data_IF_411112759588
#
_entry.id   IF_411112759588
#
_cell.length_a   1.000
_cell.length_b   1.000
_cell.length_c   1.000
_cell.angle_alpha   90.00
_cell.angle_beta   90.00
_cell.angle_gamma   90.00
#
_symmetry.space_group_name_H-M   'P 1'
#
loop_
_entity.id
_entity.type
_entity.pdbx_description
1 polymer ?
#
# COMPACT_ATOMS: atom_id res chain seq x y z
N UNK A 1 -32.90 -11.13 4.28
CA UNK A 1 -32.16 -12.64 4.60
C UNK A 1 -31.08 -12.28 3.44
N UNK A 2 -29.54 -12.58 4.50
CA UNK A 2 -28.49 -12.25 3.59
C UNK A 2 -28.10 -13.48 2.89
N UNK A 3 -28.61 -13.04 1.27
CA UNK A 3 -27.87 -13.77 0.07
C UNK A 3 -26.34 -14.08 0.59
N UNK A 4 -25.82 -15.65 0.84
CA UNK A 4 -24.29 -15.76 1.00
C UNK A 4 -23.74 -15.01 -0.77
N UNK A 5 -24.46 -14.82 -1.98
CA UNK A 5 -23.95 -13.81 -2.86
C UNK A 5 -23.92 -12.87 -2.71
N UNK A 6 -24.58 -11.93 -1.93
CA UNK A 6 -24.51 -10.51 -1.70
C UNK A 6 -23.49 -10.37 -0.73
N UNK A 7 -23.36 -11.05 0.11
CA UNK A 7 -21.88 -11.06 1.52
C UNK A 7 -21.19 -11.44 0.47
N UNK A 8 -20.89 -12.11 -0.36
CA UNK A 8 -19.54 -12.40 -1.48
C UNK A 8 -19.31 -11.00 -2.24
N UNK A 9 -20.38 -10.73 -2.96
CA UNK A 9 -20.72 -9.22 -3.89
C UNK A 9 -19.83 -8.33 -2.68
N UNK A 10 -20.31 -7.96 -1.66
CA UNK A 10 -19.80 -6.89 -0.56
C UNK A 10 -18.33 -7.28 -0.16
N UNK A 11 -17.85 -8.12 -0.47
CA UNK A 11 -16.32 -8.98 -0.11
C UNK A 11 -15.34 -7.85 -1.13
N UNK A 12 -16.00 -8.72 -2.41
CA UNK A 12 -15.32 -8.47 -3.42
C UNK A 12 -15.52 -7.00 -3.68
N UNK A 13 -15.98 -6.20 -3.71
CA UNK A 13 -16.14 -4.88 -4.03
C UNK A 13 -15.42 -3.95 -2.94
N UNK A 14 -14.40 -4.81 -1.74
CA UNK A 14 -13.77 -3.89 -1.22
C UNK A 14 -12.65 -4.64 -1.52
N UNK A 15 -12.10 -5.51 -2.44
CA UNK A 15 -11.06 -6.62 -3.14
C UNK A 15 -10.62 -7.22 -2.48
N UNK A 16 -11.31 -7.82 -0.96
CA UNK A 16 -11.37 -8.98 -0.42
C UNK A 16 -11.90 -9.94 -1.33
N UNK A 17 -10.99 -11.25 -1.14
CA UNK A 17 -11.22 -12.58 -1.53
C UNK A 17 -11.55 -13.42 -0.73
N UNK A 18 -13.25 -13.95 -0.62
CA UNK A 18 -13.73 -15.08 0.67
C UNK A 18 -13.45 -16.14 -0.18
N UNK A 19 -13.20 -16.76 0.25
CA UNK A 19 -12.91 -18.60 0.24
C UNK A 19 -13.74 -18.88 1.03
N UNK A 20 -14.60 -19.95 0.50
CA UNK A 20 -15.37 -20.91 1.12
C UNK A 20 -15.15 -22.00 1.62
N UNK A 21 -15.69 -22.02 2.90
CA UNK A 21 -14.93 -22.83 3.54
C UNK A 21 -16.12 -24.20 4.06
N UNK A 22 -15.99 -25.54 4.19
CA UNK A 22 -17.03 -26.26 5.41
C UNK A 22 -16.19 -26.39 6.82
N UNK A 23 -16.61 -25.34 7.78
CA UNK A 23 -16.46 -25.94 9.02
C UNK A 23 -17.43 -26.38 9.70
N UNK A 24 -17.14 -27.60 10.61
CA UNK A 24 -18.68 -28.33 11.31
C UNK A 24 -19.82 -28.77 10.23
N UNK A 25 -19.51 -28.66 9.31
CA UNK A 25 -20.90 -28.86 8.00
C UNK A 25 -21.46 -28.15 7.76
N UNK A 26 -21.26 -26.74 8.44
CA UNK A 26 -21.52 -25.23 7.77
C UNK A 26 -20.58 -24.69 6.75
N UNK A 27 -21.19 -23.98 5.88
CA UNK A 27 -20.24 -22.96 5.23
C UNK A 27 -19.93 -21.54 5.55
N UNK A 28 -18.73 -21.42 5.92
CA UNK A 28 -17.93 -20.13 6.68
C UNK A 28 -17.49 -19.25 5.34
N UNK A 29 -17.32 -17.89 5.05
CA UNK A 29 -16.89 -17.37 4.22
C UNK A 29 -15.35 -16.92 5.01
N UNK A 30 -13.95 -17.17 4.36
CA UNK A 30 -13.15 -17.01 4.74
C UNK A 30 -12.05 -16.05 4.18
N UNK A 31 -12.05 -15.12 4.85
CA UNK A 31 -10.94 -14.02 3.91
C UNK A 31 -9.69 -13.66 4.53
N UNK A 32 -8.50 -14.18 3.80
CA UNK A 32 -7.65 -13.62 4.85
C UNK A 32 -7.17 -12.54 4.25
N UNK A 33 -6.85 -11.15 5.04
CA UNK A 33 -6.31 -10.35 4.74
C UNK A 33 -4.54 -9.58 4.73
N UNK A 34 -3.84 -10.84 5.54
CA UNK A 34 -2.52 -10.78 5.44
C UNK A 34 -1.94 -11.93 6.35
N UNK A 35 -0.36 -12.50 6.65
CA UNK A 35 -0.11 -13.03 7.06
C UNK A 35 -0.84 -13.29 8.69
N UNK A 36 -0.88 -12.41 9.45
CA UNK A 36 -2.07 -12.36 10.89
C UNK A 36 -3.15 -11.82 10.84
N UNK A 37 -3.83 -11.79 9.94
CA UNK A 37 -5.62 -11.24 10.14
C UNK A 37 -5.88 -12.05 9.13
N UNK A 38 -7.43 -12.89 9.46
CA UNK A 38 -8.13 -13.88 9.45
C UNK A 38 -9.83 -13.08 9.35
N UNK A 39 -10.22 -12.74 8.59
CA UNK A 39 -11.98 -12.70 8.96
C UNK A 39 -12.70 -13.62 8.39
N UNK A 40 -13.59 -14.19 9.20
CA UNK A 40 -14.54 -15.32 9.23
C UNK A 40 -16.10 -14.74 9.37
N UNK A 41 -16.82 -15.11 8.36
CA UNK A 41 -18.16 -14.97 8.19
C UNK A 41 -18.88 -16.11 8.03
N UNK A 42 -20.04 -16.30 8.87
CA UNK A 42 -20.80 -17.63 8.70
C UNK A 42 -22.69 -17.13 9.29
N UNK A 43 -23.59 -18.54 9.26
CA UNK A 43 -24.81 -18.01 9.60
C UNK A 43 -24.68 -17.75 10.94
N UNK A 44 -25.59 -17.19 11.37
CA UNK A 44 -25.82 -17.13 12.80
C UNK A 44 -26.48 -18.13 13.10
N UNK A 45 -26.27 -19.15 14.41
CA UNK A 45 -26.73 -20.56 14.36
C UNK A 45 -27.95 -20.38 14.82
N UNK A 46 -28.73 -19.55 15.61
CA UNK A 46 -29.74 -19.54 16.40
C UNK A 46 -30.84 -18.64 15.96
N UNK A 47 -30.34 -17.59 15.16
CA UNK A 47 -31.36 -16.60 15.05
C UNK A 47 -31.24 -16.24 13.07
N UNK A 48 -31.83 -17.35 12.10
CA UNK A 48 -31.88 -17.29 10.82
C UNK A 48 -31.93 -15.91 10.11
N UNK A 49 -31.18 -15.26 9.37
CA UNK A 49 -31.22 -14.44 8.21
C UNK A 49 -30.06 -13.27 9.18
N UNK A 50 -29.76 -13.54 10.48
CA UNK A 50 -28.34 -12.90 10.72
C UNK A 50 -27.27 -13.59 10.17
N UNK A 51 -26.14 -12.66 10.84
CA UNK A 51 -24.57 -13.34 10.41
C UNK A 51 -23.98 -13.24 11.52
N UNK A 52 -23.21 -14.05 12.06
CA UNK A 52 -21.57 -14.14 13.04
C UNK A 52 -20.54 -14.43 12.08
N UNK A 53 -20.18 -13.34 12.57
CA UNK A 53 -18.41 -12.46 11.67
C UNK A 53 -17.49 -12.57 13.33
N UNK A 54 -15.85 -12.45 13.25
CA UNK A 54 -14.87 -12.60 13.88
C UNK A 54 -13.51 -12.06 12.87
N UNK A 55 -12.84 -11.21 13.24
CA UNK A 55 -11.54 -10.88 12.89
C UNK A 55 -10.92 -11.05 13.54
N UNK A 56 -10.09 -11.90 13.48
CA UNK A 56 -8.54 -12.99 14.40
C UNK A 56 -7.41 -12.45 13.91
N UNK A 57 -6.06 -12.36 14.94
CA UNK A 57 -5.10 -12.30 14.84
C UNK A 57 -3.90 -13.10 15.80
N UNK A 58 -4.28 -13.83 15.68
CA UNK A 58 -3.95 -15.58 16.57
C UNK A 58 -4.89 -15.47 17.05
N UNK A 59 -5.20 -14.48 18.22
CA UNK A 59 -6.20 -13.97 18.95
C UNK A 59 -7.67 -13.62 18.31
N UNK A 60 -8.85 -13.68 18.77
CA UNK A 60 -10.15 -12.54 18.53
C UNK A 60 -9.98 -11.48 18.98
N UNK A 61 -10.19 -10.81 17.68
CA UNK A 61 -9.67 -9.10 17.86
C UNK A 61 -11.26 -8.76 18.38
N UNK A 62 -12.01 -9.24 17.01
CA UNK A 62 -13.10 -8.27 16.85
C UNK A 62 -14.19 -9.33 16.62
N UNK A 63 -15.73 -9.36 17.43
CA UNK A 63 -16.78 -10.44 17.51
C UNK A 63 -18.08 -9.24 16.78
N UNK A 64 -18.56 -9.73 16.14
CA UNK A 64 -19.77 -9.34 16.05
C UNK A 64 -20.78 -10.95 15.87
N UNK A 65 -21.61 -10.68 16.77
CA UNK A 65 -22.38 -11.98 17.40
C UNK A 65 -24.04 -11.82 16.04
N UNK A 66 -24.64 -10.59 15.99
CA UNK A 66 -25.69 -10.58 15.03
C UNK A 66 -25.18 -8.93 13.89
N UNK A 67 -25.07 -9.65 12.81
CA UNK A 67 -24.51 -9.06 11.45
C UNK A 67 -25.94 -9.20 10.66
N UNK A 68 -26.53 -7.61 10.03
CA UNK A 68 -27.79 -7.79 9.66
C UNK A 68 -26.91 -7.01 8.31
N UNK A 69 -28.24 -6.70 7.23
CA UNK A 69 -27.85 -6.05 5.84
C UNK A 69 -27.14 -4.64 6.31
N UNK A 70 -27.48 -4.16 7.31
CA UNK A 70 -27.08 -2.76 7.55
C UNK A 70 -25.60 -2.42 7.99
N UNK A 71 -25.60 -3.63 9.08
CA UNK A 71 -24.45 -3.61 9.99
C UNK A 71 -23.19 -4.44 9.44
N UNK A 72 -23.35 -5.42 8.36
CA UNK A 72 -22.63 -5.97 7.73
C UNK A 72 -21.25 -5.28 7.12
N UNK A 73 -21.93 -4.27 5.86
CA UNK A 73 -20.63 -3.14 5.37
C UNK A 73 -19.76 -2.52 6.00
N UNK A 74 -20.30 -1.74 7.54
CA UNK A 74 -19.58 -1.47 8.35
C UNK A 74 -18.83 -1.99 8.84
N UNK A 75 -19.21 -3.51 9.58
CA UNK A 75 -18.04 -4.72 9.84
C UNK A 75 -17.02 -4.70 8.58
N UNK A 76 -17.07 -5.07 7.50
CA UNK A 76 -16.43 -4.95 6.11
C UNK A 76 -15.40 -3.90 5.81
N UNK A 77 -16.35 -2.91 6.51
CA UNK A 77 -15.29 -1.55 5.56
C UNK A 77 -13.66 -1.51 7.50
N UNK A 78 -14.59 -1.32 8.40
CA UNK A 78 -13.31 -2.09 9.62
C UNK A 78 -12.61 -2.82 9.23
N UNK A 79 -13.15 -4.11 8.53
CA UNK A 79 -11.97 -5.47 8.14
C UNK A 79 -11.07 -4.67 7.10
N UNK A 80 -11.51 -4.27 6.17
CA UNK A 80 -10.36 -3.60 5.43
C UNK A 80 -9.58 -2.88 5.44
N UNK A 81 -10.00 -2.03 6.06
CA UNK A 81 -8.72 -1.18 7.17
C UNK A 81 -6.92 -1.87 7.36
N UNK A 82 -7.48 -3.16 7.98
CA UNK A 82 -6.64 -4.12 8.41
C UNK A 82 -5.91 -4.58 6.95
N UNK A 83 -6.71 -4.51 5.76
CA UNK A 83 -6.25 -4.92 4.29
C UNK A 83 -5.36 -4.48 3.77
N UNK A 84 -5.43 -3.01 3.96
CA UNK A 84 -4.08 -2.38 3.99
C UNK A 84 -2.76 -2.29 4.28
N UNK A 85 -1.37 -2.92 2.93
CA UNK A 85 -0.58 -2.66 4.01
C UNK A 85 -0.75 -1.62 4.55
N UNK A 86 0.01 -1.90 5.86
CA UNK A 86 0.55 -0.89 6.91
C UNK A 86 1.78 0.13 6.11
N UNK A 87 1.42 0.69 4.83
CA UNK A 87 2.64 1.58 4.49
C UNK A 87 2.76 2.24 5.76
N UNK A 88 3.62 1.89 6.51
CA UNK A 88 5.01 2.64 6.97
C UNK A 88 5.07 4.13 6.68
N UNK A 89 4.82 4.84 6.79
CA UNK A 89 5.72 5.83 5.75
C UNK A 89 6.36 6.05 5.12
N UNK A 90 6.54 6.05 3.68
CA UNK A 90 7.94 5.25 3.52
C UNK A 90 9.13 6.01 3.99
N UNK A 91 10.02 5.26 5.05
CA UNK A 91 10.99 5.98 5.20
C UNK A 91 11.81 5.87 4.05
N UNK A 92 12.13 7.20 3.43
CA UNK A 92 12.33 7.34 1.95
C UNK A 92 14.01 7.07 2.64
N UNK A 93 14.59 5.39 1.86
CA UNK A 93 15.04 4.60 1.97
C UNK A 93 16.71 5.67 2.38
N UNK A 94 17.75 5.84 3.40
CA UNK A 94 18.30 6.56 3.52
C UNK A 94 19.32 6.14 1.85
N UNK A 95 19.40 4.91 1.39
CA UNK A 95 19.90 5.10 0.07
C UNK A 95 19.03 5.47 -1.07
N UNK A 96 18.29 5.97 -1.30
CA UNK A 96 17.52 6.89 -1.95
C UNK A 96 18.24 8.49 -1.60
N UNK A 97 18.25 8.92 -0.20
CA UNK A 97 18.74 9.95 0.09
C UNK A 97 20.10 10.11 -0.60
N UNK A 98 20.78 9.22 -0.36
CA UNK A 98 22.31 8.91 -1.04
C UNK A 98 22.29 9.00 -2.45
N UNK A 99 21.53 8.33 -2.88
CA UNK A 99 21.44 8.26 -4.59
C UNK A 99 21.15 9.96 -4.94
N UNK A 100 20.22 10.35 -4.75
CA UNK A 100 20.12 11.97 -4.95
C UNK A 100 21.56 12.57 -4.84
N UNK A 101 21.88 12.54 -3.64
CA UNK A 101 22.91 13.65 -3.29
C UNK A 101 24.07 13.54 -4.11
N UNK A 102 24.75 12.16 -4.41
CA UNK A 102 25.54 11.20 -5.78
C UNK A 102 25.39 12.13 -6.94
N UNK A 103 24.00 12.19 -7.48
CA UNK A 103 23.72 12.52 -9.01
C UNK A 103 24.04 14.16 -8.46
N UNK A 104 23.26 15.00 -7.55
CA UNK A 104 23.78 16.43 -7.74
C UNK A 104 25.21 16.74 -7.62
N UNK A 105 25.69 15.91 -6.64
CA UNK A 105 27.33 16.53 -6.57
C UNK A 105 28.05 16.45 -8.34
N UNK A 106 27.59 15.08 -9.26
CA UNK A 106 28.12 14.63 -10.03
C UNK A 106 27.73 16.06 -11.20
N UNK A 107 26.46 16.65 -10.91
CA UNK A 107 25.84 17.34 -11.69
C UNK A 107 26.89 18.74 -11.35
N UNK A 108 27.12 19.32 -10.52
CA UNK A 108 27.62 20.50 -10.18
C UNK A 108 29.12 20.12 -10.15
N UNK A 109 29.70 19.14 -10.16
CA UNK A 109 30.86 18.95 -10.31
C UNK A 109 31.06 18.75 -11.88
N UNK A 110 30.32 18.33 -12.44
CA UNK A 110 30.34 18.14 -14.20
C UNK A 110 30.49 19.66 -14.97
N UNK A 111 29.63 20.29 -14.36
CA UNK A 111 29.16 21.84 -14.54
C UNK A 111 30.43 22.89 -14.27
N UNK A 112 30.89 23.11 -13.08
CA UNK A 112 31.82 23.60 -12.70
C UNK A 112 33.48 23.13 -13.74
N UNK A 113 33.43 21.77 -14.22
CA UNK A 113 34.79 21.53 -14.82
C UNK A 113 34.47 22.06 -16.29
N UNK A 114 33.19 22.17 -16.78
CA UNK A 114 33.23 22.69 -18.18
C UNK A 114 33.05 24.18 -18.14
N UNK A 115 32.62 24.77 -16.88
CA UNK A 115 32.51 26.39 -17.00
C UNK A 115 33.94 26.59 -16.99
N UNK A 116 34.87 25.49 -15.69
CA UNK A 116 36.19 26.12 -15.70
C UNK A 116 37.15 26.03 -17.31
N UNK A 117 37.03 24.95 -18.15
CA UNK A 117 37.47 25.15 -19.33
C UNK A 117 37.20 26.19 -20.06
N UNK A 118 36.05 26.03 -20.32
CA UNK A 118 35.08 27.34 -21.27
C UNK A 118 36.16 29.08 -20.71
N UNK A 119 35.73 29.11 -19.75
CA UNK A 119 36.28 30.17 -19.36
C UNK A 119 38.25 30.36 -19.67
N UNK A 120 38.60 29.38 -19.52
CA UNK A 120 39.94 29.03 -20.00
C UNK A 120 40.26 29.56 -21.53
N UNK A 121 39.34 28.52 -22.48
CA UNK A 121 39.35 28.99 -23.42
C UNK A 121 39.16 30.28 -24.10
N UNK A 122 38.05 30.87 -23.27
CA UNK A 122 37.47 32.19 -23.66
C UNK A 122 38.81 33.39 -23.30
N UNK A 123 39.53 33.10 -22.39
CA UNK A 123 40.16 34.11 -22.01
C UNK A 123 42.16 34.15 -23.21
N UNK A 124 42.23 32.73 -23.54
CA UNK A 124 43.36 32.75 -24.57
C UNK A 124 43.36 32.73 -25.79
N UNK A 125 41.30 32.97 -26.18
CA UNK A 125 41.36 33.59 -27.71
C UNK A 125 41.25 34.89 -27.58
N UNK A 126 41.07 35.77 -26.64
CA UNK A 126 41.14 37.24 -25.78
C UNK A 126 42.76 37.49 -26.05
N UNK A 127 43.53 37.20 -25.61
CA UNK A 127 45.11 37.34 -25.94
C UNK A 127 45.65 37.24 -27.18
N UNK A 128 45.18 36.16 -27.68
CA UNK A 128 45.99 35.85 -28.95
C UNK A 128 45.41 37.26 -30.20
N UNK A 129 44.24 37.66 -29.98
CA UNK A 129 43.66 39.25 -30.89
C UNK A 129 44.05 40.01 -30.77
N UNK A 130 45.37 40.41 -29.10
CA UNK A 130 45.95 41.67 -28.67
C UNK A 130 47.50 41.21 -29.42
N UNK A 131 47.97 40.33 -29.55
CA UNK A 131 49.45 40.06 -30.40
C UNK A 131 49.74 39.93 -31.49
N UNK A 132 48.61 40.40 -32.49
CA UNK A 132 48.97 40.37 -33.60
C UNK A 132 48.93 41.82 -34.26
N UNK A 133 49.03 42.57 -33.15
CA UNK A 133 49.21 44.14 -33.36
C UNK A 133 49.49 44.48 -33.19
N UNK A 134 51.53 44.27 -33.61
CA UNK A 134 52.94 45.05 -33.52
C UNK A 134 53.53 45.03 -34.34
#
# INVERSE_FOLDING_TARGET
MLLQEKVIGLLESRQLKPEKRKIGGKLDLVVKLNDNYTFTIREHKIKPGYLYANLKNGDVLTEWVELDEVSLPLAIDYVYSFAKPNTKPSQLSKQSLFWWTSIICFIVLTGMSVYLIAKKTSTCNCQQSTSSLK
#
